data_IF_518617419431
#
_entry.id   IF_518617419431
#
_cell.length_a   1.000
_cell.length_b   1.000
_cell.length_c   1.000
_cell.angle_alpha   90.00
_cell.angle_beta   90.00
_cell.angle_gamma   90.00
#
_symmetry.space_group_name_H-M   'P 1'
#
loop_
_entity.id
_entity.type
_entity.pdbx_description
1 polymer ?
#
# COMPACT_ATOMS: atom_id res chain seq x y z
N UNK A 1 19.30 -5.86 -26.55
CA UNK A 1 18.45 -4.71 -25.42
C UNK A 1 18.13 -5.33 -24.00
N UNK A 2 18.59 -5.06 -23.17
CA UNK A 2 17.87 -5.47 -21.58
C UNK A 2 16.86 -5.13 -21.55
N UNK A 3 15.12 -5.47 -21.60
CA UNK A 3 13.98 -4.73 -21.72
C UNK A 3 14.23 -4.51 -20.16
N UNK A 4 14.27 -3.06 -19.36
CA UNK A 4 14.06 -2.73 -18.01
C UNK A 4 13.13 -2.68 -17.81
N UNK A 5 12.62 -3.84 -16.82
CA UNK A 5 11.89 -4.12 -15.84
C UNK A 5 11.34 -3.18 -15.06
N UNK A 6 10.40 -2.52 -14.90
CA UNK A 6 9.73 -1.73 -14.14
C UNK A 6 9.00 -2.45 -13.11
N UNK A 7 9.02 -1.79 -11.63
CA UNK A 7 8.20 -2.08 -10.58
C UNK A 7 6.59 -2.09 -10.66
N UNK A 8 6.14 -2.56 -9.93
CA UNK A 8 4.26 -2.54 -10.29
C UNK A 8 3.56 -2.45 -8.82
N UNK A 9 3.31 -1.60 -8.25
CA UNK A 9 2.56 -1.28 -7.14
C UNK A 9 1.83 -2.91 -6.88
N UNK A 10 1.04 -3.14 -8.34
CA UNK A 10 0.06 -4.43 -7.76
C UNK A 10 1.00 -5.45 -7.27
N UNK A 11 2.46 -5.67 -7.45
CA UNK A 11 3.20 -6.67 -7.01
C UNK A 11 3.05 -6.70 -5.03
N UNK A 12 2.84 -5.70 -4.92
CA UNK A 12 2.93 -5.64 -2.80
C UNK A 12 1.46 -5.08 -2.96
N UNK A 13 0.51 -4.80 -3.57
CA UNK A 13 -0.92 -5.15 -3.18
C UNK A 13 -2.11 -5.96 -3.04
N UNK A 14 -1.53 -6.67 -4.40
CA UNK A 14 -2.37 -8.32 -4.25
C UNK A 14 -2.26 -8.98 -3.01
N UNK A 15 -1.30 -9.27 -2.37
CA UNK A 15 -1.39 -10.00 -1.03
C UNK A 15 -2.05 -9.63 0.03
N UNK A 16 -2.11 -7.75 -0.32
CA UNK A 16 -2.92 -7.56 0.98
C UNK A 16 -4.28 -7.34 0.86
N UNK A 17 -4.54 -7.22 -0.96
CA UNK A 17 -5.99 -7.17 -0.98
C UNK A 17 -6.81 -8.49 -0.83
N UNK A 18 -5.78 -9.59 -1.40
CA UNK A 18 -6.30 -10.91 -0.58
C UNK A 18 -6.18 -11.51 0.45
N UNK A 19 -5.33 -11.42 1.19
CA UNK A 19 -5.23 -10.96 2.89
C UNK A 19 -7.05 -10.68 3.45
N UNK A 20 -7.16 -8.98 2.58
CA UNK A 20 -8.09 -8.47 3.93
C UNK A 20 -9.59 -9.21 3.90
N UNK A 21 -9.63 -9.54 2.27
CA UNK A 21 -11.04 -10.17 1.54
C UNK A 21 -10.93 -11.07 2.08
N UNK A 22 -10.18 -12.50 1.99
CA UNK A 22 -10.49 -13.51 1.64
C UNK A 22 -10.82 -14.29 3.71
N UNK A 23 -9.38 -13.36 4.11
CA UNK A 23 -9.90 -14.13 5.97
C UNK A 23 -10.57 -13.15 6.38
N UNK A 24 -11.37 -12.40 6.21
CA UNK A 24 -12.45 -11.68 6.60
C UNK A 24 -13.98 -12.68 6.34
N UNK A 25 -13.53 -13.22 5.20
CA UNK A 25 -14.85 -14.15 4.63
C UNK A 25 -14.68 -15.53 5.40
N UNK A 26 -13.64 -15.64 5.32
CA UNK A 26 -13.36 -17.10 6.39
C UNK A 26 -11.86 -17.39 6.68
N UNK A 27 -11.82 -17.11 8.13
CA UNK A 27 -10.21 -16.88 8.32
C UNK A 27 -9.37 -17.91 8.10
N UNK A 28 -9.77 -19.41 8.18
CA UNK A 28 -8.67 -20.48 7.75
C UNK A 28 -8.50 -21.08 6.20
N UNK A 29 -9.54 -20.70 5.42
CA UNK A 29 -9.68 -21.05 4.16
C UNK A 29 -8.61 -19.39 3.37
N UNK A 30 -9.09 -18.68 3.85
CA UNK A 30 -8.98 -17.41 3.47
C UNK A 30 -7.40 -16.88 3.78
N UNK A 31 -6.87 -17.56 4.83
CA UNK A 31 -5.49 -17.47 5.04
C UNK A 31 -4.91 -18.46 4.37
N UNK A 32 -4.90 -20.00 4.21
CA UNK A 32 -4.33 -20.60 3.15
C UNK A 32 -4.22 -20.06 1.67
N UNK A 33 -5.72 -19.75 0.77
CA UNK A 33 -5.63 -18.53 -0.22
C UNK A 33 -4.59 -17.60 -0.31
N UNK A 34 -4.34 -17.12 0.91
CA UNK A 34 -3.34 -15.38 0.94
C UNK A 34 -1.67 -16.35 0.88
N UNK A 35 -1.49 -17.48 1.56
CA UNK A 35 -0.20 -18.27 1.59
C UNK A 35 -0.03 -18.10 0.21
N UNK A 36 -1.26 -19.08 -0.65
CA UNK A 36 -1.21 -19.35 -2.02
C UNK A 36 -1.01 -18.40 -2.71
N UNK A 37 -1.69 -16.89 -3.05
CA UNK A 37 -1.17 -15.93 -3.58
C UNK A 37 -0.07 -15.10 -3.05
N UNK A 38 0.54 -15.19 -2.01
CA UNK A 38 1.70 -14.95 -2.29
C UNK A 38 3.16 -15.39 -2.27
N UNK A 39 3.23 -16.85 -2.20
CA UNK A 39 3.79 -17.44 -2.59
C UNK A 39 3.61 -17.39 -4.32
N UNK A 40 2.88 -17.27 -4.72
CA UNK A 40 2.71 -17.26 -6.53
C UNK A 40 2.92 -15.87 -6.85
N UNK A 41 2.83 -14.80 -6.27
CA UNK A 41 3.50 -13.35 -6.82
C UNK A 41 4.79 -13.31 -7.59
N UNK A 42 5.88 -14.01 -6.77
CA UNK A 42 7.30 -13.44 -7.42
C UNK A 42 7.24 -14.54 -8.97
N UNK A 43 6.72 -15.72 -9.11
CA UNK A 43 6.45 -16.10 -10.41
C UNK A 43 5.45 -15.73 -11.65
N UNK A 44 4.08 -15.04 -11.15
CA UNK A 44 3.57 -14.45 -11.66
C UNK A 44 4.12 -13.07 -11.90
N UNK A 45 4.36 -12.38 -11.25
CA UNK A 45 5.11 -10.79 -11.44
C UNK A 45 6.58 -11.03 -12.27
N UNK A 46 6.98 -11.92 -12.28
CA UNK A 46 8.54 -12.11 -12.83
C UNK A 46 8.96 -11.17 -13.92
N UNK A 47 8.08 -10.26 -14.66
CA UNK A 47 8.11 -10.03 -15.76
C UNK A 47 8.57 -8.23 -15.05
N UNK A 48 8.51 -8.21 -13.81
CA UNK A 48 8.45 -6.81 -13.27
C UNK A 48 9.84 -6.55 -11.95
N UNK A 49 10.14 -5.71 -12.12
CA UNK A 49 11.60 -5.29 -10.77
C UNK A 49 10.69 -5.35 -9.70
N UNK A 50 10.85 -6.29 -8.66
CA UNK A 50 10.66 -6.34 -7.31
C UNK A 50 11.48 -5.30 -6.43
N UNK A 51 10.80 -4.63 -5.60
CA UNK A 51 11.52 -3.63 -4.85
C UNK A 51 11.38 -4.14 -3.34
N UNK A 52 12.34 -3.52 -2.56
CA UNK A 52 11.81 -3.91 -0.96
C UNK A 52 11.20 -4.14 -0.20
N UNK A 53 9.70 -2.78 -0.81
CA UNK A 53 8.52 -3.00 0.18
C UNK A 53 7.56 -4.40 -0.78
N UNK A 54 7.76 -4.98 -1.77
CA UNK A 54 7.19 -5.71 -2.15
C UNK A 54 7.21 -7.26 -1.43
N UNK A 55 9.24 -7.60 -1.15
CA UNK A 55 9.18 -8.19 -0.38
C UNK A 55 9.01 -8.22 1.07
N UNK A 56 8.91 -7.18 1.57
CA UNK A 56 8.42 -7.16 3.37
C UNK A 56 6.69 -7.10 3.40
N UNK A 57 6.24 -6.68 1.89
CA UNK A 57 4.80 -7.04 1.75
C UNK A 57 4.64 -8.45 2.01
N UNK A 58 5.17 -9.35 0.90
CA UNK A 58 5.10 -10.26 0.66
C UNK A 58 5.42 -11.32 2.62
N UNK A 59 6.57 -10.89 2.92
CA UNK A 59 6.94 -11.66 3.90
C UNK A 59 5.86 -11.15 5.57
N UNK A 60 5.07 -10.02 5.31
CA UNK A 60 4.47 -9.61 6.48
C UNK A 60 2.60 -10.30 6.23
N UNK A 61 2.39 -10.58 4.83
CA UNK A 61 1.28 -10.63 5.00
C UNK A 61 1.08 -12.32 5.03
N UNK A 62 2.46 -12.95 4.77
CA UNK A 62 2.40 -14.06 5.04
C UNK A 62 2.80 -14.83 6.41
N UNK A 63 3.42 -13.92 7.56
CA UNK A 63 3.19 -14.13 8.75
C UNK A 63 1.31 -13.74 9.19
N UNK A 64 1.23 -12.59 9.14
CA UNK A 64 0.02 -12.47 9.87
C UNK A 64 -1.47 -13.71 9.14
N UNK A 65 -1.24 -13.86 7.76
CA UNK A 65 -2.26 -15.17 7.16
C UNK A 65 -2.06 -16.98 8.78
N UNK A 66 -0.31 -16.78 8.66
CA UNK A 66 0.09 -18.11 9.41
C UNK A 66 -0.81 -18.07 11.01
N UNK A 67 -0.29 -16.67 11.62
CA UNK A 67 -1.01 -16.08 12.44
C UNK A 67 -2.47 -16.49 12.67
N UNK A 68 -2.84 -16.12 11.47
CA UNK A 68 -4.86 -15.67 11.41
C UNK A 68 -5.28 -17.31 11.59
N UNK A 69 -4.78 -18.25 11.12
CA UNK A 69 -5.25 -19.92 10.84
C UNK A 69 -4.45 -20.11 11.98
N UNK A 70 -3.27 -20.38 12.44
CA UNK A 70 -3.38 -20.81 13.72
C UNK A 70 -4.01 -20.61 14.77
N UNK A 71 -4.25 -19.16 14.76
CA UNK A 71 -5.20 -18.74 16.60
C UNK A 71 -6.35 -18.92 16.49
N UNK A 72 -7.17 -18.81 14.98
CA UNK A 72 -8.64 -18.60 14.17
C UNK A 72 -8.86 -16.99 14.47
N UNK A 73 -7.54 -15.76 15.06
CA UNK A 73 -8.16 -14.57 15.38
C UNK A 73 -8.03 -13.66 14.06
N UNK A 74 -8.92 -14.28 13.02
CA UNK A 74 -8.82 -13.62 11.38
C UNK A 74 -8.92 -11.88 11.86
N UNK A 75 -10.15 -11.68 12.05
CA UNK A 75 -10.42 -10.31 12.39
C UNK A 75 -9.27 -9.64 13.59
N UNK A 76 -8.88 -9.94 14.01
CA UNK A 76 -7.73 -9.03 14.89
C UNK A 76 -6.57 -9.37 13.75
N UNK A 77 -6.38 -10.30 13.22
CA UNK A 77 -5.20 -10.16 12.13
C UNK A 77 -5.62 -9.01 10.68
N UNK A 78 -6.66 -9.14 10.77
CA UNK A 78 -6.90 -8.13 9.40
C UNK A 78 -6.54 -6.94 9.82
N UNK A 79 -7.08 -5.88 11.46
CA UNK A 79 -6.97 -5.17 11.78
C UNK A 79 -5.36 -4.38 11.91
N UNK A 80 -4.60 -5.65 12.50
CA UNK A 80 -3.49 -5.66 12.50
C UNK A 80 -2.48 -5.44 11.31
N UNK A 81 -3.15 -6.02 9.96
CA UNK A 81 -2.91 -5.69 7.78
C UNK A 81 -2.84 -4.51 7.78
N UNK A 82 -4.24 -3.71 8.64
CA UNK A 82 -3.76 -1.75 7.89
C UNK A 82 -3.00 -1.43 9.03
N UNK A 83 -2.56 -1.66 10.47
CA UNK A 83 -1.81 -1.25 10.77
C UNK A 83 -0.86 -1.36 10.24
N UNK A 84 0.24 -2.47 10.00
CA UNK A 84 1.56 -2.98 9.35
C UNK A 84 1.48 -2.38 8.24
N UNK A 85 0.45 -2.70 7.34
CA UNK A 85 0.32 -1.99 5.78
C UNK A 85 0.62 -0.39 5.39
N UNK A 86 -0.25 0.53 6.91
CA UNK A 86 0.22 1.79 7.00
C UNK A 86 1.70 2.57 7.64
N UNK A 87 1.93 1.14 8.25
CA UNK A 87 3.63 1.62 8.92
C UNK A 87 4.83 1.47 7.93
N UNK A 88 4.26 0.52 6.77
CA UNK A 88 5.34 0.70 5.57
C UNK A 88 5.20 1.82 4.65
N UNK A 89 3.92 2.55 4.71
CA UNK A 89 4.38 3.70 4.29
C UNK A 89 4.91 4.47 4.96
N UNK A 90 4.83 5.12 6.06
CA UNK A 90 5.13 6.01 7.07
C UNK A 90 6.66 5.41 6.75
N UNK A 91 6.99 4.55 7.75
CA UNK A 91 8.75 4.25 7.52
C UNK A 91 9.39 4.48 6.31
N UNK A 92 8.37 4.04 5.28
CA UNK A 92 9.58 4.40 3.80
C UNK A 92 9.40 6.10 3.41
N UNK A 93 9.04 7.02 4.44
CA UNK A 93 9.33 8.47 4.03
C UNK A 93 10.52 8.65 5.21
N UNK A 94 11.12 7.66 6.13
CA UNK A 94 12.14 7.49 6.56
C UNK A 94 13.81 7.70 6.17
N UNK A 95 12.80 7.14 4.24
CA UNK A 95 14.36 6.55 4.00
C UNK A 95 14.16 7.62 2.28
N UNK A 96 15.40 7.37 1.97
CA UNK A 96 16.05 8.17 0.79
C UNK A 96 15.15 8.36 -0.44
N UNK A 97 14.18 7.42 -0.48
CA UNK A 97 12.79 6.90 -1.64
C UNK A 97 11.72 6.27 -0.86
N UNK A 98 10.68 7.44 -1.17
CA UNK A 98 9.55 6.99 -0.27
C UNK A 98 9.08 5.64 -1.42
N UNK A 99 7.95 5.10 -1.01
CA UNK A 99 7.35 3.87 -1.45
C UNK A 99 6.87 4.84 -2.91
N UNK A 100 6.00 5.84 -3.06
CA UNK A 100 5.52 6.00 -4.10
C UNK A 100 6.61 6.64 -5.27
N UNK A 101 7.57 6.65 -4.72
CA UNK A 101 8.67 7.49 -5.61
C UNK A 101 9.26 6.11 -6.24
N UNK A 102 9.38 4.90 -5.30
CA UNK A 102 9.71 3.57 -5.60
C UNK A 102 8.99 2.92 -7.26
N UNK A 103 7.70 2.67 -7.19
CA UNK A 103 7.17 2.61 -7.86
C UNK A 103 7.03 3.67 -9.17
N UNK A 104 6.98 4.72 -8.86
CA UNK A 104 6.41 5.28 -10.63
C UNK A 104 8.22 6.61 -10.76
N UNK A 105 8.67 6.23 -10.43
CA UNK A 105 10.00 7.10 -10.65
C UNK A 105 10.95 6.57 -12.24
N UNK A 106 9.92 5.35 -12.51
CA UNK A 106 10.53 4.82 -14.06
C UNK A 106 9.25 5.77 -15.03
N UNK A 107 8.57 6.16 -14.90
CA UNK A 107 7.43 7.28 -15.65
C UNK A 107 8.33 8.86 -15.77
N UNK A 108 8.93 8.73 -14.69
CA UNK A 108 9.75 10.05 -14.82
C UNK A 108 11.48 10.14 -14.85
N UNK A 109 11.57 9.20 -15.79
CA UNK A 109 13.21 9.12 -16.00
C UNK A 109 13.74 8.45 -15.24
N UNK A 110 13.58 7.32 -14.45
CA UNK A 110 14.07 6.55 -13.46
C UNK A 110 15.13 6.82 -12.43
N UNK A 111 16.25 6.63 -12.30
CA UNK A 111 16.63 7.30 -10.90
C UNK A 111 17.14 8.80 -11.01
N UNK A 112 17.16 8.78 -12.85
CA UNK A 112 17.16 10.70 -12.12
C UNK A 112 16.10 11.52 -11.75
N UNK A 113 14.64 10.94 -11.53
CA UNK A 113 13.84 11.72 -10.86
C UNK A 113 14.11 11.87 -9.63
N UNK A 114 14.92 11.49 -8.87
CA UNK A 114 15.15 11.45 -7.65
C UNK A 114 16.27 13.10 -7.17
N UNK A 115 16.97 13.25 -8.69
CA UNK A 115 17.23 14.70 -8.59
C UNK A 115 16.27 15.85 -8.58
N UNK A 116 15.22 15.60 -8.71
CA UNK A 116 13.80 16.80 -9.11
C UNK A 116 13.42 17.11 -7.73
N UNK A 117 13.34 17.97 -7.12
CA UNK A 117 12.79 18.21 -5.38
C UNK A 117 11.32 18.00 -5.52
N UNK A 118 10.77 18.10 -6.39
CA UNK A 118 9.22 18.75 -6.83
C UNK A 118 8.75 17.52 -6.63
N UNK A 119 9.60 16.33 -7.48
CA UNK A 119 9.07 14.77 -7.82
C UNK A 119 9.37 14.20 -6.39
N UNK A 120 10.29 14.06 -5.56
CA UNK A 120 10.23 13.80 -4.09
C UNK A 120 9.39 14.11 -2.97
N UNK A 121 9.18 15.31 -3.13
CA UNK A 121 8.34 15.93 -2.07
C UNK A 121 7.22 15.67 -2.29
N UNK A 122 6.38 15.67 -3.71
CA UNK A 122 5.13 15.21 -3.87
C UNK A 122 4.53 13.73 -3.68
N UNK A 123 5.89 12.59 -3.91
CA UNK A 123 5.96 11.07 -3.44
C UNK A 123 5.96 11.33 -2.10
N UNK A 124 6.87 11.77 -1.15
CA UNK A 124 7.08 11.81 0.43
C UNK A 124 5.58 12.29 0.79
N UNK A 125 4.71 13.36 0.17
CA UNK A 125 3.37 14.23 1.07
C UNK A 125 2.32 12.88 0.38
N UNK A 126 2.33 12.15 -1.02
CA UNK A 126 1.33 10.84 -1.06
C UNK A 126 1.74 10.09 -0.26
N UNK A 127 2.92 8.96 -0.11
CA UNK A 127 3.25 8.01 1.25
C UNK A 127 3.14 8.41 2.09
N UNK A 128 3.35 9.50 2.58
CA UNK A 128 2.75 10.14 4.29
C UNK A 128 1.22 9.77 4.17
N UNK A 129 0.68 10.07 3.05
CA UNK A 129 -1.27 10.26 3.27
C UNK A 129 -2.03 9.26 3.38
N UNK A 130 -1.12 8.06 2.36
CA UNK A 130 -0.87 6.77 2.23
C UNK A 130 -1.06 5.97 3.97
N UNK A 131 -0.10 6.21 4.30
CA UNK A 131 0.59 5.64 5.43
C UNK A 131 -0.89 6.37 6.48
N UNK A 132 -0.81 7.60 6.93
CA UNK A 132 -1.81 8.18 7.87
C UNK A 132 -3.34 7.27 7.13
N UNK A 133 -3.72 7.51 6.05
CA UNK A 133 -5.15 6.71 6.13
C UNK A 133 -5.16 5.25 6.60
N UNK A 134 -3.96 4.29 6.28
CA UNK A 134 -3.99 2.67 6.91
C UNK A 134 -3.95 2.91 8.16
N UNK A 135 -3.32 3.55 8.45
CA UNK A 135 -3.49 3.80 9.87
C UNK A 135 -4.89 4.08 10.63
N UNK A 136 -5.36 5.34 10.41
CA UNK A 136 -6.36 5.57 10.70
C UNK A 136 -7.39 4.20 10.03
N UNK A 137 -7.34 3.83 9.16
CA UNK A 137 -8.25 2.52 9.10
C UNK A 137 -8.42 1.77 9.88
N UNK A 138 -6.94 1.14 10.95
CA UNK A 138 -6.71 0.15 12.13
C UNK A 138 -7.84 0.56 13.11
N UNK A 139 -7.33 1.99 13.61
CA UNK A 139 -7.59 2.63 14.19
C UNK A 139 -9.58 2.58 14.36
N UNK A 140 -10.04 2.92 13.44
CA UNK A 140 -11.07 3.51 13.69
C UNK A 140 -11.87 2.25 13.01
N UNK A 141 -11.49 0.78 12.45
CA UNK A 141 -11.85 -0.57 12.71
C UNK A 141 -11.82 -1.13 13.42
N UNK A 142 -11.02 -0.97 14.88
CA UNK A 142 -10.81 -1.42 16.31
C UNK A 142 -11.75 -0.86 17.26
N UNK A 143 -12.01 0.42 16.93
CA UNK A 143 -12.90 1.34 17.92
C UNK A 143 -14.28 1.01 17.22
N UNK A 144 -14.80 0.91 15.86
CA UNK A 144 -16.03 1.05 15.56
C UNK A 144 -16.77 -0.72 15.73
N UNK A 145 -15.57 -1.79 15.71
CA UNK A 145 -15.93 -2.99 15.84
C UNK A 145 -16.35 -3.08 17.25
N UNK A 146 -16.10 -2.69 18.42
CA UNK A 146 -16.48 -2.87 19.83
C UNK A 146 -17.76 -2.00 19.82
N UNK A 147 -18.28 -1.20 19.12
CA UNK A 147 -19.34 0.06 19.16
C UNK A 147 -20.17 -1.21 18.00
N UNK A 148 -20.29 -2.57 17.64
CA UNK A 148 -20.91 -3.20 17.06
C UNK A 148 -21.20 -2.83 15.56
N UNK A 149 -20.35 -1.81 14.73
CA UNK A 149 -20.68 -1.16 13.52
C UNK A 149 -19.94 -2.21 12.61
N UNK A 150 -20.21 -3.46 12.69
CA UNK A 150 -19.52 -4.34 12.00
C UNK A 150 -19.50 -4.54 10.14
N UNK A 151 -20.47 -4.38 9.92
CA UNK A 151 -21.33 -4.85 8.15
C UNK A 151 -20.50 -3.31 7.45
N UNK A 152 -20.88 -1.93 8.22
CA UNK A 152 -20.53 -0.41 7.42
C UNK A 152 -19.21 -0.33 7.67
N UNK A 153 -18.49 -1.19 8.44
CA UNK A 153 -16.70 -1.05 8.38
C UNK A 153 -16.20 -1.60 6.69
N UNK A 154 -17.05 -2.61 6.10
CA UNK A 154 -16.35 -3.62 4.74
C UNK A 154 -16.73 -2.19 3.59
N UNK A 155 -17.87 -1.87 4.17
CA UNK A 155 -17.94 -0.53 2.60
C UNK A 155 -17.08 0.50 2.84
N UNK A 156 -16.83 1.23 4.11
CA UNK A 156 -15.70 2.24 4.18
C UNK A 156 -14.60 2.02 4.06
N UNK A 157 -13.89 0.74 4.49
CA UNK A 157 -12.86 -0.24 4.58
C UNK A 157 -11.67 -0.03 2.80
N UNK A 158 -13.06 -0.36 2.30
CA UNK A 158 -12.93 -0.85 0.62
C UNK A 158 -12.93 0.65 0.13
N UNK A 159 -13.99 1.79 -0.03
CA UNK A 159 -13.99 3.09 -0.50
C UNK A 159 -12.90 3.62 -0.12
N UNK A 160 -12.44 3.79 1.40
CA UNK A 160 -11.46 5.22 1.58
C UNK A 160 -9.97 4.59 0.54
N UNK A 161 -9.80 3.60 0.50
CA UNK A 161 -8.40 3.62 -0.95
C UNK A 161 -8.70 4.14 -2.13
N UNK A 162 -10.07 3.94 -2.95
CA UNK A 162 -10.32 4.10 -3.76
C UNK A 162 -10.46 5.70 -4.18
N UNK A 163 -10.58 6.65 -3.12
CA UNK A 163 -11.20 8.40 -2.74
C UNK A 163 -10.19 8.64 -2.41
N UNK A 164 -8.68 7.95 -1.88
CA UNK A 164 -7.46 8.07 -1.88
C UNK A 164 -6.88 7.71 -3.11
N UNK A 165 -6.74 6.85 -3.97
CA UNK A 165 -6.23 6.86 -5.43
C UNK A 165 -7.17 7.87 -6.40
N UNK A 166 -7.83 8.10 -6.44
CA UNK A 166 -8.40 9.03 -6.87
C UNK A 166 -7.59 10.84 -6.60
N UNK A 167 -7.84 10.95 -5.17
CA UNK A 167 -7.13 12.19 -5.12
C UNK A 167 -5.48 12.04 -5.65
N UNK A 168 -4.62 10.70 -4.90
CA UNK A 168 -3.56 10.85 -5.39
C UNK A 168 -3.34 11.23 -7.12
N UNK A 169 -3.66 10.94 -8.14
CA UNK A 169 -4.16 11.02 -9.41
C UNK A 169 -4.27 12.52 -9.72
N UNK A 170 -5.21 13.06 -9.12
CA UNK A 170 -5.50 14.37 -8.98
C UNK A 170 -4.14 15.28 -8.48
N UNK A 171 -3.37 14.60 -7.39
CA UNK A 171 -2.54 15.57 -6.17
C UNK A 171 -1.09 15.49 -7.12
N UNK A 172 -1.29 14.66 -8.05
CA UNK A 172 0.08 14.50 -8.79
C UNK A 172 0.19 15.67 -9.85
N UNK A 173 -0.64 15.96 -9.70
CA UNK A 173 -0.80 16.64 -11.35
C UNK A 173 -0.95 18.23 -10.78
N UNK A 174 -1.88 18.66 -10.00
CA UNK A 174 -2.47 19.58 -9.14
C UNK A 174 -1.23 20.00 -7.98
N UNK A 175 -0.36 19.71 -7.33
CA UNK A 175 0.69 20.22 -6.51
C UNK A 175 1.97 20.78 -7.79
N UNK A 176 2.45 20.33 -8.35
CA UNK A 176 3.72 20.78 -9.20
C UNK A 176 3.11 21.84 -10.11
N UNK A 177 1.39 21.80 -10.72
CA UNK A 177 1.39 23.22 -11.54
C UNK A 177 1.35 24.17 -10.20
N UNK A 178 0.76 24.40 -8.84
CA UNK A 178 0.44 25.04 -8.50
C UNK A 178 1.73 26.21 -7.72
N UNK A 179 2.86 25.01 -7.41
CA UNK A 179 4.49 25.40 -7.44
C UNK A 179 4.63 26.36 -8.26
N UNK A 180 4.86 25.84 -9.40
CA UNK A 180 5.14 26.56 -10.78
C UNK A 180 4.56 27.88 -11.05
N UNK A 181 3.06 28.31 -10.89
CA UNK A 181 2.51 29.34 -10.62
C UNK A 181 3.07 30.50 -9.87
N UNK A 182 3.54 29.76 -8.06
CA UNK A 182 3.72 30.24 -7.49
C UNK A 182 5.09 31.30 -8.06
N UNK A 183 6.26 30.50 -8.12
CA UNK A 183 7.41 30.89 -8.77
C UNK A 183 7.45 31.65 -9.72
N UNK A 184 6.76 32.02 -10.71
CA UNK A 184 6.57 32.55 -11.80
C UNK A 184 6.21 34.26 -11.05
N UNK A 185 5.59 34.74 -10.07
CA UNK A 185 4.47 35.74 -9.27
C UNK A 185 5.71 36.32 -8.42
N UNK A 186 7.12 35.69 -8.27
CA UNK A 186 8.12 36.47 -7.69
C UNK A 186 9.37 36.87 -8.83
#
# INVERSE_FOLDING_TARGET
MEVQKNPSMMTMLIPWITFWIAVSVNTEKGSVITLLVASAIPFIMRKHKFVIWDQLSIVAVAILSAIASLTGAGDISTDIGYLVFGLFWLVSCLTKEPLCAAYVKYNYGGEAAHKNPLFMKTNYILAAAWGVLYVLTAVWTFLLKKAGVGATLIVVNNLMPVLMGIFTGWFEKWYPARLARGSKKQ
#
